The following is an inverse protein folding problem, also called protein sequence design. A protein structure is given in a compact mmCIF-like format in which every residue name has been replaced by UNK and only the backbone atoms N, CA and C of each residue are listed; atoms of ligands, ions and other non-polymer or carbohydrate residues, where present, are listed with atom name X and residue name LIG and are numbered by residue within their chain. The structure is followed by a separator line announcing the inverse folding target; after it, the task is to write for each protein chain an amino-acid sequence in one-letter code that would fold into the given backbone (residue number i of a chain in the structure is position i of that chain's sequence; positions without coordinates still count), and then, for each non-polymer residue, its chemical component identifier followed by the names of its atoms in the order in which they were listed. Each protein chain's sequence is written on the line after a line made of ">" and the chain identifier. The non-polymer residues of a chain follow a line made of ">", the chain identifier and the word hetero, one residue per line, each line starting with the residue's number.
data_IF_028780193923
#
_entry.id   IF_028780193923
#
_cell.length_a   1.000
_cell.length_b   1.000
_cell.length_c   1.000
_cell.angle_alpha   90.00
_cell.angle_beta   90.00
_cell.angle_gamma   90.00
#
_symmetry.space_group_name_H-M   'P 1'
#
loop_
_entity.id
_entity.type
_entity.pdbx_description
1 polymer ?
#
# COMPACT_ATOMS: atom_id res chain seq x y z
N UNK A 1 -0.82 -14.00 -13.42
CA UNK A 1 -0.19 -14.04 -12.64
C UNK A 1 -0.41 -13.70 -11.27
N UNK A 2 -1.73 -12.79 -10.61
CA UNK A 2 -2.34 -12.26 -9.55
C UNK A 2 -3.12 -13.32 -8.87
N UNK A 3 -3.79 -14.41 -9.72
CA UNK A 3 -4.91 -15.55 -9.57
C UNK A 3 -4.21 -16.45 -8.83
N UNK A 4 -2.79 -16.94 -9.63
CA UNK A 4 -2.28 -18.20 -8.86
C UNK A 4 -1.15 -17.40 -7.63
N UNK A 5 -1.19 -16.13 -7.37
CA UNK A 5 -0.71 -15.84 -6.56
C UNK A 5 -1.54 -16.03 -5.02
N UNK A 6 -2.92 -15.35 -5.71
CA UNK A 6 -3.88 -15.88 -4.32
C UNK A 6 -4.16 -17.46 -3.97
N UNK A 7 -4.04 -18.18 -5.13
CA UNK A 7 -4.34 -19.46 -4.66
C UNK A 7 -2.83 -20.02 -3.64
N UNK A 8 -1.78 -19.29 -4.31
CA UNK A 8 -0.85 -19.54 -3.29
C UNK A 8 -0.62 -19.12 -2.05
N UNK A 9 -1.37 -17.92 -1.71
CA UNK A 9 -1.64 -17.39 -0.43
C UNK A 9 -2.58 -17.79 0.45
N UNK A 10 -3.45 -18.70 -0.58
CA UNK A 10 -4.42 -19.31 0.44
C UNK A 10 -4.05 -21.13 0.80
N UNK A 11 -3.12 -21.07 -0.23
CA UNK A 11 -2.72 -22.76 0.98
C UNK A 11 -1.40 -22.64 1.50
N UNK A 12 -0.72 -21.12 1.39
CA UNK A 12 0.05 -20.75 2.62
C UNK A 12 -0.35 -20.47 3.94
N UNK A 13 -1.85 -19.54 4.05
CA UNK A 13 -2.40 -19.56 5.37
C UNK A 13 -2.49 -20.63 5.85
N UNK A 14 -2.44 -21.85 5.31
CA UNK A 14 -3.00 -23.20 6.63
C UNK A 14 -1.38 -23.72 6.41
N UNK A 15 -0.43 -23.61 6.36
CA UNK A 15 0.54 -23.98 6.88
C UNK A 15 1.34 -23.40 7.53
N UNK A 16 1.78 -24.23 8.95
CA UNK A 16 1.97 -24.02 9.97
C UNK A 16 3.94 -23.02 9.64
N UNK A 17 4.56 -23.38 9.10
CA UNK A 17 5.88 -23.07 8.12
C UNK A 17 5.55 -21.64 7.76
N UNK A 18 4.31 -21.48 7.16
CA UNK A 18 4.36 -19.34 6.65
C UNK A 18 3.66 -18.97 8.12
N UNK A 19 2.84 -19.27 9.26
CA UNK A 19 2.34 -18.25 10.11
C UNK A 19 3.22 -17.46 10.59
N UNK A 20 2.90 -16.06 11.58
CA UNK A 20 3.20 -15.34 11.59
C UNK A 20 3.78 -15.97 13.29
N UNK A 21 4.39 -15.23 13.84
CA UNK A 21 4.89 -16.20 15.34
C UNK A 21 4.93 -14.58 16.32
N UNK A 22 3.83 -14.11 16.76
CA UNK A 22 3.41 -12.99 17.21
C UNK A 22 3.77 -12.83 18.25
N UNK A 23 3.52 -14.29 18.92
CA UNK A 23 4.03 -14.06 20.64
C UNK A 23 5.39 -14.08 20.46
N UNK A 24 6.45 -14.34 19.63
CA UNK A 24 7.48 -14.46 19.77
C UNK A 24 7.92 -12.99 19.97
N UNK A 25 6.99 -11.77 19.03
CA UNK A 25 7.80 -10.48 19.08
C UNK A 25 7.23 -9.48 20.27
N UNK A 26 8.16 -8.43 20.69
CA UNK A 26 8.11 -7.51 21.79
C UNK A 26 6.56 -6.82 21.28
N UNK A 27 6.10 -6.28 22.22
CA UNK A 27 5.11 -5.17 22.14
C UNK A 27 3.44 -5.83 21.82
N UNK A 28 3.60 -7.00 21.74
CA UNK A 28 2.33 -8.19 21.16
C UNK A 28 0.72 -7.34 21.19
N UNK A 29 0.83 -6.61 22.08
CA UNK A 29 -1.02 -5.82 22.43
C UNK A 29 -0.91 -5.03 21.41
N UNK A 30 -0.18 -4.04 21.28
CA UNK A 30 -0.04 -2.66 20.25
C UNK A 30 -0.07 -3.53 18.54
N UNK A 31 0.82 -4.51 18.48
CA UNK A 31 1.25 -5.02 17.48
C UNK A 31 -0.53 -5.76 17.14
N UNK A 32 -1.06 -6.37 17.89
CA UNK A 32 -2.71 -6.82 17.49
C UNK A 32 -3.26 -5.90 17.42
N UNK A 33 -3.16 -4.88 17.83
CA UNK A 33 -4.23 -3.74 17.47
C UNK A 33 -4.35 -2.47 16.00
N UNK A 34 -2.58 -2.87 15.73
CA UNK A 34 -2.33 -2.14 14.28
C UNK A 34 -2.80 -3.22 13.49
N UNK A 35 -2.60 -4.56 13.57
CA UNK A 35 -2.98 -5.66 12.80
C UNK A 35 -4.82 -5.64 12.62
N UNK A 36 -5.69 -5.45 13.67
CA UNK A 36 -6.77 -5.46 13.70
C UNK A 36 -7.20 -3.77 13.27
N UNK A 37 -6.44 -2.95 13.41
CA UNK A 37 -6.27 -1.71 12.43
C UNK A 37 -6.82 -1.56 10.50
N UNK A 38 -5.71 -2.93 10.28
CA UNK A 38 -5.99 -3.54 8.98
C UNK A 38 -6.58 -4.58 8.24
N UNK A 39 -7.37 -5.18 9.23
CA UNK A 39 -8.34 -6.26 9.13
C UNK A 39 -9.91 -5.24 8.93
N UNK A 40 -9.70 -4.01 9.59
CA UNK A 40 -10.82 -2.92 8.97
C UNK A 40 -10.82 -2.80 7.47
N UNK A 41 -9.50 -2.20 6.69
CA UNK A 41 -9.72 -2.17 5.53
C UNK A 41 -10.03 -3.35 4.68
N UNK A 42 -9.16 -4.50 5.10
CA UNK A 42 -9.74 -5.50 4.53
C UNK A 42 -10.97 -6.11 4.32
N UNK A 43 -11.84 -5.75 5.20
CA UNK A 43 -13.59 -5.68 5.32
C UNK A 43 -14.12 -5.07 4.24
N UNK A 44 -13.16 -3.81 3.87
CA UNK A 44 -14.47 -3.08 2.84
C UNK A 44 -13.92 -3.58 1.61
N UNK A 45 -13.32 -4.85 1.26
CA UNK A 45 -12.91 -5.87 -0.20
C UNK A 45 -14.01 -7.04 0.12
N UNK A 46 -15.16 -6.88 -0.98
CA UNK A 46 -16.01 -7.97 -0.97
C UNK A 46 -15.65 -8.81 -1.54
N UNK A 47 -15.43 -10.08 -1.55
CA UNK A 47 -14.99 -11.41 -2.13
C UNK A 47 -15.15 -12.92 -1.84
N UNK A 48 -15.01 -13.56 -2.61
CA UNK A 48 -15.52 -15.00 -2.05
C UNK A 48 -14.17 -16.13 -2.02
N UNK A 49 -13.49 -15.34 -1.88
CA UNK A 49 -11.63 -16.11 -1.44
C UNK A 49 -11.23 -15.97 0.31
N UNK A 50 -10.71 -16.71 0.20
CA UNK A 50 -9.40 -17.18 1.69
C UNK A 50 -8.68 -16.20 1.96
N UNK A 51 -7.94 -15.82 0.87
CA UNK A 51 -7.01 -14.43 0.95
C UNK A 51 -7.41 -13.27 1.62
N UNK A 52 -6.64 -12.80 2.41
CA UNK A 52 -7.21 -11.44 2.43
C UNK A 52 -6.52 -10.31 1.41
N UNK A 53 -7.87 -9.61 1.05
CA UNK A 53 -7.69 -8.50 -0.26
C UNK A 53 -7.36 -6.77 0.67
N UNK A 54 -6.68 -6.14 0.25
CA UNK A 54 -6.96 -4.86 0.63
C UNK A 54 -6.76 -4.13 -0.81
N UNK A 55 -7.40 -2.93 -0.48
CA UNK A 55 -7.58 -2.02 -1.46
C UNK A 55 -6.64 -0.47 -1.03
N UNK A 56 -5.54 0.11 -1.70
CA UNK A 56 -4.86 1.20 -1.24
C UNK A 56 -4.23 1.84 -3.06
N UNK A 57 -4.21 2.83 -1.71
CA UNK A 57 -3.17 3.49 -3.39
C UNK A 57 -1.54 3.68 -3.41
N UNK A 58 -0.88 4.09 -4.50
CA UNK A 58 -0.11 4.14 -4.37
C UNK A 58 -0.08 5.56 -5.29
N UNK A 59 0.57 7.03 -4.63
CA UNK A 59 0.76 7.92 -5.30
C UNK A 59 2.31 8.42 -6.41
N UNK A 60 2.39 8.47 -7.27
CA UNK A 60 3.30 8.60 -7.74
C UNK A 60 3.35 9.77 -9.10
N UNK A 61 4.83 10.30 -9.51
CA UNK A 61 4.69 11.65 -10.29
C UNK A 61 4.44 11.02 -11.68
N UNK A 62 4.05 11.42 -12.66
CA UNK A 62 3.63 11.39 -14.16
C UNK A 62 4.17 10.67 -14.63
N UNK A 63 5.20 10.48 -14.60
CA UNK A 63 6.26 10.44 -15.54
C UNK A 63 7.11 9.09 -15.46
N UNK A 64 6.59 8.10 -14.53
CA UNK A 64 7.01 7.14 -13.99
C UNK A 64 5.65 6.23 -14.15
N UNK A 65 4.64 7.23 -14.33
CA UNK A 65 3.67 5.63 -14.90
C UNK A 65 3.48 4.78 -16.56
N UNK A 66 4.44 5.30 -16.85
CA UNK A 66 4.40 4.41 -18.38
C UNK A 66 5.77 3.31 -18.01
N UNK A 67 6.60 3.44 -17.34
CA UNK A 67 7.19 1.98 -16.71
C UNK A 67 6.55 1.71 -15.57
N UNK A 68 5.20 2.03 -14.88
CA UNK A 68 4.91 0.77 -13.92
C UNK A 68 3.51 0.35 -14.90
N UNK A 69 3.25 1.02 -15.68
CA UNK A 69 2.33 -0.10 -16.37
C UNK A 69 2.72 -1.21 -17.46
N UNK A 70 4.01 -0.57 -17.99
CA UNK A 70 5.19 -1.95 -18.91
C UNK A 70 5.29 -2.85 -17.88
N UNK A 71 5.94 -2.29 -16.47
CA UNK A 71 7.29 -3.37 -16.31
C UNK A 71 6.92 -3.93 -14.56
N UNK A 72 5.07 -3.02 -14.52
CA UNK A 72 4.83 -3.74 -12.98
C UNK A 72 5.57 -2.86 -12.14
N UNK A 73 5.80 -3.36 -10.60
CA UNK A 73 5.98 -2.35 -9.55
C UNK A 73 7.22 -2.15 -8.60
N UNK A 74 7.87 -3.73 -9.67
CA UNK A 74 9.59 -4.15 -9.22
C UNK A 74 10.25 -3.19 -9.53
N UNK A 75 9.88 -1.95 -10.43
CA UNK A 75 10.75 -1.01 -11.32
C UNK A 75 10.61 -0.06 -9.78
N UNK A 76 9.87 0.05 -8.73
CA UNK A 76 9.89 1.15 -7.96
C UNK A 76 11.11 0.69 -6.47
N UNK A 77 11.01 -0.78 -6.56
CA UNK A 77 11.94 -1.34 -5.47
C UNK A 77 13.49 -1.18 -5.35
N UNK A 78 13.63 -0.19 -6.53
CA UNK A 78 14.89 -0.24 -6.99
C UNK A 78 15.59 1.04 -6.63
N UNK A 79 14.20 2.41 -6.23
CA UNK A 79 14.64 3.81 -6.57
C UNK A 79 15.09 4.16 -5.09
N UNK A 80 15.07 3.90 -4.08
CA UNK A 80 15.33 3.90 -2.13
C UNK A 80 15.34 2.57 -1.80
N UNK A 81 16.20 2.52 -0.68
CA UNK A 81 16.15 1.60 0.44
C UNK A 81 15.24 1.94 1.41
N UNK A 82 14.11 2.46 1.34
CA UNK A 82 12.99 2.84 1.95
C UNK A 82 12.72 2.93 3.75
N UNK A 83 12.43 3.38 4.25
CA UNK A 83 12.13 3.35 6.02
C UNK A 83 11.71 2.38 6.69
N UNK A 84 10.91 1.59 5.54
CA UNK A 84 9.81 0.36 6.61
C UNK A 84 10.51 -1.17 5.76
N UNK A 85 11.96 -0.36 5.00
CA UNK A 85 12.28 -1.20 4.18
C UNK A 85 12.20 -1.35 2.77
N UNK A 86 13.24 -1.73 1.67
CA UNK A 86 12.99 -1.93 0.36
C UNK A 86 11.79 -2.34 -0.45
N UNK A 87 11.10 -1.52 -0.50
CA UNK A 87 9.61 -1.88 -0.91
C UNK A 87 8.79 -1.18 -1.85
N UNK A 88 7.62 -1.38 -2.15
CA UNK A 88 6.70 -0.89 -2.87
C UNK A 88 5.30 0.07 -1.42
N UNK A 89 5.46 1.05 -1.85
CA UNK A 89 4.92 1.67 -0.30
C UNK A 89 2.89 2.04 -1.41
N UNK A 90 2.00 1.83 -0.29
CA UNK A 90 0.48 2.09 -0.41
C UNK A 90 0.61 2.31 0.60
N UNK A 91 -0.94 3.06 1.15
CA UNK A 91 -1.58 3.67 1.84
C UNK A 91 -3.43 3.64 1.57
N UNK A 92 -4.11 3.56 2.84
CA UNK A 92 -5.63 3.50 2.20
C UNK A 92 -5.93 5.05 2.30
N UNK A 93 -4.93 6.11 2.07
CA UNK A 93 -5.73 7.10 2.28
C UNK A 93 -5.03 8.20 0.81
N UNK A 94 -6.33 8.11 -0.22
CA UNK A 94 -5.42 9.22 -1.28
C UNK A 94 -4.74 10.16 -1.04
N UNK A 95 -5.61 11.27 0.05
CA UNK A 95 -5.03 11.90 0.64
C UNK A 95 -3.33 12.16 0.76
N UNK A 96 -3.15 11.07 1.18
CA UNK A 96 -1.70 11.09 2.06
C UNK A 96 -0.85 10.64 0.22
N UNK A 97 -1.71 9.65 -0.28
CA UNK A 97 -0.88 8.86 -1.50
C UNK A 97 -0.49 10.39 -2.31
N UNK A 98 -1.27 11.32 -2.55
CA UNK A 98 -1.39 12.31 -2.92
C UNK A 98 0.27 13.58 -2.79
N UNK A 99 0.91 12.87 -1.45
CA UNK A 99 2.07 13.88 -1.37
C UNK A 99 3.34 13.21 -2.41
N UNK A 100 3.21 12.02 -2.74
CA UNK A 100 3.94 11.59 -3.71
C UNK A 100 3.66 11.81 -5.03
N UNK A 101 3.08 12.81 -5.73
CA UNK A 101 1.99 13.16 -6.82
C UNK A 101 3.37 13.87 -7.55
N UNK A 102 4.24 14.77 -7.27
CA UNK A 102 4.77 16.38 -7.21
C UNK A 102 3.58 17.01 -7.33
N UNK A 103 4.37 18.43 -7.39
CA UNK A 103 3.90 19.63 -7.46
C UNK A 103 2.56 19.74 -8.80
N UNK A 104 2.78 19.63 -10.06
CA UNK A 104 2.04 19.82 -11.35
C UNK A 104 1.75 18.87 -11.82
N UNK A 105 1.89 17.69 -11.73
CA UNK A 105 1.81 16.61 -12.73
C UNK A 105 2.00 15.27 -12.24
N UNK A 106 0.78 14.30 -11.14
CA UNK A 106 0.84 13.71 -10.51
C UNK A 106 0.16 12.42 -10.97
N UNK A 107 0.10 10.90 -10.31
CA UNK A 107 -0.70 9.82 -10.79
C UNK A 107 -1.15 9.45 -9.27
N UNK A 108 -2.20 9.00 -9.03
CA UNK A 108 -2.83 8.18 -8.18
C UNK A 108 -3.02 6.82 -8.60
N UNK A 109 -2.42 5.57 -8.53
CA UNK A 109 -2.68 4.49 -8.88
C UNK A 109 -3.98 3.77 -7.38
N UNK A 110 -4.59 3.14 -7.58
CA UNK A 110 -5.39 2.03 -6.93
C UNK A 110 -5.65 0.84 -7.37
N UNK A 111 -4.48 0.30 -6.18
CA UNK A 111 -4.67 -1.21 -6.25
C UNK A 111 -5.49 -2.18 -5.57
N UNK A 112 -5.79 -3.21 -5.75
CA UNK A 112 -5.76 -4.57 -4.63
C UNK A 112 -4.45 -5.30 -4.83
N UNK A 113 -4.91 -5.82 -2.93
CA UNK A 113 -3.04 -6.24 -2.76
C UNK A 113 -3.41 -7.36 -2.07
N UNK A 114 -3.22 -8.65 -2.43
CA UNK A 114 -3.45 -10.00 -2.04
C UNK A 114 -2.54 -9.77 -0.24
N UNK A 115 -3.05 -10.18 0.71
CA UNK A 115 -2.00 -10.03 2.16
C UNK A 115 -2.26 -11.52 2.81
N UNK A 116 -0.80 -11.90 2.99
CA UNK A 116 -0.65 -12.92 3.64
C UNK A 116 -0.57 -13.10 5.17
N UNK A 117 1.07 -12.77 5.71
CA UNK A 117 1.40 -12.16 7.03
C UNK A 117 1.49 -10.77 7.19
N UNK A 118 1.35 -9.66 7.36
CA UNK A 118 1.47 -8.75 7.98
C UNK A 118 2.73 -8.10 8.81
N UNK A 119 3.95 -8.12 9.04
CA UNK A 119 4.61 -7.33 9.52
C UNK A 119 4.11 -6.19 10.96
N UNK A 120 3.72 -6.35 11.85
CA UNK A 120 2.47 -4.96 12.60
C UNK A 120 3.82 -4.01 12.97
N UNK A 121 4.18 -3.04 12.53
CA UNK A 121 5.00 -1.78 12.80
C UNK A 121 4.68 -0.81 13.68
N UNK A 122 5.51 -0.61 14.74
CA UNK A 122 5.25 0.13 16.26
C UNK A 122 5.89 1.04 16.20
N UNK A 123 5.67 1.82 17.31
CA UNK A 123 7.01 2.78 17.51
C UNK A 123 7.99 2.77 18.25
N UNK A 124 7.99 1.25 18.79
CA UNK A 124 9.47 0.28 18.97
C UNK A 124 10.22 0.26 18.22
N UNK A 125 9.89 -0.22 17.14
CA UNK A 125 10.82 -0.35 15.89
C UNK A 125 11.68 0.69 15.38
N UNK A 126 10.66 1.80 15.66
CA UNK A 126 11.70 3.40 14.83
C UNK A 126 11.19 4.67 15.65
N UNK A 127 12.00 4.59 17.17
CA UNK A 127 11.86 5.55 18.11
C UNK A 127 12.34 6.84 17.35
N UNK A 128 11.73 7.90 17.69
CA UNK A 128 11.91 9.36 17.62
C UNK A 128 12.86 10.27 17.79
N UNK A 129 13.68 9.17 18.86
CA UNK A 129 15.19 9.79 18.97
C UNK A 129 15.98 9.19 18.11
N UNK A 130 15.90 8.53 17.45
CA UNK A 130 16.82 8.03 15.92
C UNK A 130 16.76 8.18 14.70
N UNK A 131 17.54 8.55 13.59
CA UNK A 131 17.18 8.84 12.48
C UNK A 131 16.89 7.71 11.81
N UNK A 132 15.63 8.17 10.47
CA UNK A 132 15.20 6.78 9.61
C UNK A 132 16.29 6.04 9.29
N UNK A 133 17.62 6.40 8.44
CA UNK A 133 18.35 5.45 7.90
C UNK A 133 18.95 4.56 9.11
N UNK A 134 18.58 4.72 10.61
CA UNK A 134 19.01 3.80 12.09
C UNK A 134 17.72 2.56 11.82
N UNK A 135 16.49 2.80 11.40
CA UNK A 135 15.62 1.95 11.65
C UNK A 135 15.75 0.69 11.80
N UNK A 136 15.44 -0.44 12.32
CA UNK A 136 15.49 -2.04 12.26
C UNK A 136 15.61 -2.35 10.83
N UNK A 137 14.08 -1.51 10.40
CA UNK A 137 13.62 -2.36 9.19
C UNK A 137 14.19 -1.49 7.79
N UNK A 138 15.20 -0.09 7.60
CA UNK A 138 15.45 0.53 7.01
C UNK A 138 16.63 -0.46 5.73
N UNK A 139 15.88 -0.01 4.62
CA UNK A 139 16.78 -0.89 3.56
C UNK A 139 16.31 -2.37 3.40
N UNK A 140 15.78 -2.75 4.51
CA UNK A 140 15.50 -4.52 4.64
C UNK A 140 14.66 -4.88 3.38
N UNK A 141 14.43 -6.39 3.57
CA UNK A 141 12.92 -7.19 3.04
C UNK A 141 12.40 -7.11 4.33
N UNK A 142 11.61 -8.40 3.65
CA UNK A 142 10.72 -8.64 4.83
C UNK A 142 10.99 -9.51 5.95
N UNK A 143 10.52 -9.39 7.33
CA UNK A 143 10.66 -9.40 8.45
C UNK A 143 10.28 -11.40 8.73
N UNK A 144 10.75 -12.27 9.01
CA UNK A 144 10.84 -13.38 8.95
C UNK A 144 9.50 -14.10 8.50
N UNK A 145 8.40 -14.51 9.16
CA UNK A 145 7.45 -14.79 8.40
C UNK A 145 6.13 -14.24 7.81
N UNK A 146 6.64 -12.60 7.63
CA UNK A 146 5.78 -11.49 7.72
C UNK A 146 6.27 -11.57 5.96
N UNK A 147 5.36 -10.71 5.34
CA UNK A 147 5.66 -10.81 3.54
C UNK A 147 5.01 -9.00 3.60
N UNK A 148 4.78 -8.94 4.39
CA UNK A 148 4.19 -7.27 4.55
C UNK A 148 5.17 -6.32 5.61
N UNK A 149 5.35 -5.11 5.58
CA UNK A 149 5.22 -4.06 6.79
C UNK A 149 3.65 -3.75 6.65
N UNK A 150 3.05 -3.50 7.63
CA UNK A 150 2.03 -2.73 7.95
C UNK A 150 2.17 -1.64 9.03
N UNK A 151 2.27 -0.03 8.61
CA UNK A 151 2.53 0.83 9.68
C UNK A 151 1.56 1.86 9.74
N UNK A 152 0.83 2.14 10.79
CA UNK A 152 0.33 2.63 11.08
C UNK A 152 0.97 4.07 11.25
N UNK A 153 1.01 5.70 10.62
CA UNK A 153 1.69 6.56 10.61
C UNK A 153 0.90 7.61 11.33
N UNK A 154 1.99 8.85 11.54
CA UNK A 154 1.62 10.35 11.78
C UNK A 154 2.46 10.81 11.88
N UNK A 155 2.63 12.20 10.98
CA UNK A 155 3.82 12.82 11.10
C UNK A 155 4.33 13.18 12.34
N UNK A 156 5.85 13.56 12.47
CA UNK A 156 6.68 14.20 13.27
C UNK A 156 6.97 15.41 12.99
N UNK A 157 6.02 16.36 14.42
CA UNK A 157 6.73 17.69 14.39
C UNK A 157 5.61 18.50 13.67
N UNK A 158 4.62 17.69 12.90
CA UNK A 158 3.75 18.65 12.28
C UNK A 158 3.14 18.58 11.25
N UNK A 159 2.13 18.76 10.18
CA UNK A 159 1.36 18.57 8.97
C UNK A 159 2.49 18.86 7.79
N UNK A 160 3.86 19.09 7.98
CA UNK A 160 4.59 19.99 7.07
C UNK A 160 5.47 18.97 6.30
N UNK A 161 5.96 18.04 7.67
CA UNK A 161 7.16 17.18 7.85
C UNK A 161 7.29 15.65 6.32
N UNK A 162 8.20 15.44 6.10
CA UNK A 162 8.46 14.55 5.30
C UNK A 162 8.56 12.63 6.38
N UNK A 163 8.46 13.46 7.51
CA UNK A 163 9.29 11.83 8.32
C UNK A 163 7.62 11.82 9.42
N UNK A 164 7.24 10.34 8.69
CA UNK A 164 6.13 9.58 9.14
C UNK A 164 6.53 8.52 9.93
N UNK A 165 5.71 8.07 10.98
CA UNK A 165 5.85 7.12 12.16
C UNK A 165 4.92 6.83 13.02
N UNK A 166 5.04 5.52 13.05
CA UNK A 166 3.74 5.46 14.01
C UNK A 166 3.83 5.73 15.10
N UNK A 167 2.97 6.41 15.84
CA UNK A 167 2.56 7.55 17.03
C UNK A 167 2.61 7.26 18.43
N UNK A 168 3.70 7.17 19.28
CA UNK A 168 4.05 6.68 20.42
C UNK A 168 2.93 6.73 21.23
N UNK A 169 1.88 7.55 21.00
CA UNK A 169 0.36 7.32 21.94
C UNK A 169 -0.19 6.26 21.70
N UNK A 170 0.23 5.43 20.51
CA UNK A 170 -0.56 3.94 20.63
C UNK A 170 -1.09 4.42 18.88
N UNK A 171 -1.19 3.22 18.25
CA UNK A 171 -2.00 3.16 16.81
C UNK A 171 -3.32 3.95 16.42
N UNK A 172 -4.00 3.93 17.60
CA UNK A 172 -5.53 4.54 17.07
C UNK A 172 -5.07 6.05 16.68
N UNK A 173 -3.83 6.39 17.26
CA UNK A 173 -3.74 8.30 17.18
C UNK A 173 -3.32 8.35 15.58
N UNK A 174 -3.23 7.02 14.85
CA UNK A 174 -2.64 7.48 13.28
C UNK A 174 -3.12 7.95 12.44
N UNK A 175 -2.82 8.66 12.43
CA UNK A 175 -3.88 9.83 10.80
C UNK A 175 -3.93 8.91 9.87
N UNK A 176 -2.61 8.38 9.15
CA UNK A 176 -2.51 7.30 8.19
C UNK A 176 -1.72 6.16 8.48
N UNK A 177 -1.72 5.57 7.16
CA UNK A 177 -0.66 3.45 7.21
C UNK A 177 -0.06 4.10 5.74
N UNK A 178 1.16 2.91 6.07
CA UNK A 178 1.32 2.46 5.00
C UNK A 178 1.69 0.85 4.77
N UNK A 179 1.85 0.60 3.90
CA UNK A 179 2.01 -0.71 3.03
C UNK A 179 2.78 -0.88 2.58
N UNK A 180 3.96 -1.59 2.98
CA UNK A 180 5.32 -1.88 2.20
C UNK A 180 5.14 -3.36 1.55
N UNK A 181 4.46 -3.43 0.55
CA UNK A 181 4.94 -4.91 -0.27
C UNK A 181 6.25 -5.01 -0.72
N UNK A 182 6.71 -6.28 -0.39
CA UNK A 182 8.20 -6.79 -1.24
C UNK A 182 7.74 -7.49 -2.45
N UNK A 183 6.72 -8.34 -2.71
CA UNK A 183 6.52 -8.80 -3.97
C UNK A 183 5.45 -8.56 -4.65
N UNK A 184 6.06 -7.76 -6.00
CA UNK A 184 4.90 -7.43 -6.90
C UNK A 184 3.30 -7.83 -7.09
N UNK A 185 4.08 -9.30 -7.57
CA UNK A 185 2.90 -10.25 -7.95
C UNK A 185 1.56 -10.45 -6.95
N UNK A 186 1.81 -9.69 -6.12
CA UNK A 186 0.86 -9.24 -4.81
C UNK A 186 -0.52 -8.41 -5.14
N UNK A 187 0.20 -7.47 -6.46
CA UNK A 187 -0.48 -6.36 -6.53
C UNK A 187 -1.44 -6.20 -8.07
N UNK A 188 -2.53 -5.84 -7.55
CA UNK A 188 -2.98 -5.50 -8.72
C UNK A 188 -3.58 -4.26 -9.71
N UNK A 189 -2.76 -3.19 -10.04
CA UNK A 189 -3.39 -1.94 -10.45
C UNK A 189 -4.80 -2.68 -10.90
N UNK A 190 -5.45 -1.49 -10.60
CA UNK A 190 -6.97 -1.43 -10.86
C UNK A 190 -7.51 -0.02 -11.79
N UNK A 191 -7.29 1.25 -11.14
CA UNK A 191 -7.75 2.55 -11.64
C UNK A 191 -6.28 3.37 -11.27
N UNK A 192 -6.15 4.21 -12.87
CA UNK A 192 -5.47 5.02 -12.25
C UNK A 192 -5.93 6.81 -12.70
N UNK A 193 -5.68 7.48 -11.69
CA UNK A 193 -6.30 8.83 -11.79
C UNK A 193 -5.12 9.39 -11.94
N UNK A 194 -5.14 10.59 -12.94
CA UNK A 194 -4.16 11.90 -13.14
C UNK A 194 -4.75 13.48 -12.49
N UNK A 195 -3.80 13.89 -12.31
CA UNK A 195 -4.22 15.57 -12.19
C UNK A 195 -3.22 15.99 -12.58
N UNK A 196 -4.45 17.07 -13.91
CA UNK A 196 -3.61 18.20 -14.92
C UNK A 196 -4.21 19.20 -13.45
N UNK A 197 -3.19 20.55 -13.43
CA UNK A 197 -3.56 21.64 -13.44
C UNK A 197 -4.48 21.91 -12.56
N UNK A 198 -4.54 20.90 -11.50
CA UNK A 198 -5.49 20.75 -10.03
C UNK A 198 -6.98 20.17 -10.65
N UNK A 199 -7.06 19.78 -12.06
CA UNK A 199 -8.41 19.09 -12.00
C UNK A 199 -8.14 17.33 -12.38
N UNK A 200 -9.07 16.53 -11.76
CA UNK A 200 -9.02 15.08 -12.21
C UNK A 200 -9.02 14.90 -12.91
N UNK A 201 -8.62 13.77 -14.06
CA UNK A 201 -8.63 13.20 -14.91
C UNK A 201 -8.56 11.37 -14.64
N UNK A 202 -9.64 10.62 -14.66
CA UNK A 202 -10.01 8.88 -14.60
C UNK A 202 -9.49 8.54 -15.56
N UNK A 203 -8.57 6.97 -15.80
CA UNK A 203 -8.86 6.97 -16.45
C UNK A 203 -8.73 5.39 -16.53
N UNK A 204 -9.40 4.22 -16.64
CA UNK A 204 -9.35 2.85 -16.65
C UNK A 204 -7.89 2.09 -16.82
N UNK A 205 -7.25 1.44 -15.90
CA UNK A 205 -5.69 0.84 -16.70
C UNK A 205 -6.05 0.23 -18.17
N UNK A 206 -7.06 -0.09 -18.66
CA UNK A 206 -7.89 -0.99 -19.80
C UNK A 206 -7.31 -0.32 -20.64
N UNK A 207 -7.86 1.30 -20.33
CA UNK A 207 -7.74 2.29 -21.83
C UNK A 207 -6.68 1.86 -22.55
N UNK A 208 -5.60 1.75 -21.99
CA UNK A 208 -4.09 1.98 -22.83
C UNK A 208 -3.73 0.35 -23.68
N UNK A 209 -4.73 -0.47 -23.95
CA UNK A 209 -4.35 -1.43 -24.84
C UNK A 209 -5.20 -1.39 -26.43
N UNK A 210 -5.63 -0.10 -26.61
CA UNK A 210 -6.15 0.01 -27.98
C UNK A 210 -5.17 -0.27 -29.42
N UNK A 211 -3.89 -0.49 -29.08
CA UNK A 211 -2.83 -0.84 -29.99
C UNK A 211 -2.23 -2.41 -30.12
N UNK A 212 -2.45 -3.21 -29.36
CA UNK A 212 -1.73 -4.35 -29.07
C UNK A 212 -3.22 -5.56 -28.60
N UNK A 213 -3.05 -6.58 -29.49
CA UNK A 213 -4.27 -7.87 -29.25
C UNK A 213 -4.30 -8.22 -27.88
N UNK A 214 -5.89 -7.75 -27.34
CA UNK A 214 -6.66 -7.63 -25.95
C UNK A 214 -6.40 -9.33 -25.84
N UNK A 215 -6.08 -9.70 -24.74
CA UNK A 215 -6.95 -10.95 -24.03
C UNK A 215 -8.18 -10.78 -23.71
N UNK A 216 -9.41 -12.03 -23.94
CA UNK A 216 -10.57 -11.70 -23.89
C UNK A 216 -11.13 -11.91 -22.56
N UNK A 217 -11.57 -11.07 -21.91
CA UNK A 217 -12.29 -11.29 -20.52
C UNK A 217 -13.35 -10.28 -19.85
N UNK A 218 -12.78 -8.77 -20.36
CA UNK A 218 -13.08 -7.91 -19.00
C UNK A 218 -14.04 -7.07 -19.61
N UNK A 219 -15.13 -6.74 -19.11
CA UNK A 219 -15.74 -5.76 -19.29
C UNK A 219 -15.83 -4.22 -18.36
N UNK A 220 -15.43 -3.42 -18.95
CA UNK A 220 -14.72 -2.01 -18.52
C UNK A 220 -16.07 -1.13 -17.82
N UNK A 221 -16.24 -0.04 -16.88
CA UNK A 221 -17.20 0.60 -16.23
C UNK A 221 -15.87 1.76 -16.17
N UNK A 222 -16.51 2.96 -16.74
CA UNK A 222 -16.47 4.44 -16.43
C UNK A 222 -16.92 4.82 -14.81
N UNK A 223 -15.94 4.92 -13.84
CA UNK A 223 -16.39 5.66 -12.57
C UNK A 223 -16.40 7.03 -12.69
N UNK A 224 -17.03 8.09 -12.18
CA UNK A 224 -17.12 9.48 -11.60
C UNK A 224 -16.44 9.42 -10.34
N UNK A 225 -15.52 9.92 -10.17
CA UNK A 225 -15.52 10.16 -8.15
C UNK A 225 -15.65 11.77 -8.11
N UNK A 226 -16.34 12.29 -7.12
CA UNK A 226 -16.30 13.67 -6.86
C UNK A 226 -15.44 13.57 -5.42
N UNK A 227 -14.41 15.12 -5.67
CA UNK A 227 -13.64 15.37 -4.32
C UNK A 227 -14.81 15.89 -3.64
N UNK A 228 -15.17 15.45 -2.42
CA UNK A 228 -15.93 16.14 -1.59
C UNK A 228 -14.90 17.49 -0.97
N UNK A 229 -15.37 18.84 -0.05
CA UNK A 229 -14.70 19.71 0.37
C UNK A 229 -13.79 19.51 1.21
N UNK A 230 -13.98 18.17 2.15
CA UNK A 230 -12.40 17.33 3.18
C UNK A 230 -11.80 17.04 2.10
N UNK A 231 -11.38 17.11 0.72
CA UNK A 231 -10.45 16.20 -0.29
C UNK A 231 -10.53 14.68 -0.62
N UNK A 232 -11.39 14.24 0.32
CA UNK A 232 -11.50 12.72 0.26
C UNK A 232 -12.85 12.13 -1.07
N UNK A 233 -11.57 11.29 -1.77
CA UNK A 233 -12.25 10.67 -3.07
C UNK A 233 -13.18 9.82 -2.71
N UNK A 234 -14.06 10.03 -3.39
CA UNK A 234 -15.49 9.09 -2.70
C UNK A 234 -15.58 8.41 -4.05
N UNK A 235 -15.85 6.67 -4.00
CA UNK A 235 -16.31 6.39 -5.18
C UNK A 235 -17.87 6.04 -5.04
N UNK A 236 -18.22 6.56 -5.83
CA UNK A 236 -19.69 5.99 -5.88
C UNK A 236 -20.22 4.56 -6.93
#
# INVERSE_FOLDING_TARGET
>A
MFLGQMETNEARQTQPAFQPKLNDENSREERQRVLERLDKFCKQVTHNRRVRIVRMWHGCKKAILPNLLSNGFAALGTLDDGWYGKAMYFTSSAKYATRYCGETDGCLIMCYILLLNPFPVVAADVPLTVSPTSFRLYGKGNHKNYQYHYIPVSPVGGSDTWDYRPPTSGTDDAMYDELAVFQETNILPQIVIHFKGGEIIMFNTNDNLKGKKCFPGHRAAILSMCVNDDNDLVLM
#
